data_IF_739664668476
#
_entry.id   IF_739664668476
#
_cell.length_a   1.000
_cell.length_b   1.000
_cell.length_c   1.000
_cell.angle_alpha   90.00
_cell.angle_beta   90.00
_cell.angle_gamma   90.00
#
_symmetry.space_group_name_H-M   'P 1'
#
loop_
_entity.id
_entity.type
_entity.pdbx_description
1 polymer ?
#
# COMPACT_ATOMS: atom_id res chain seq x y z
N UNK A 1 1.19 11.26 -36.81
CA UNK A 1 0.12 11.91 -35.87
C UNK A 1 -0.02 13.36 -37.21
N UNK A 2 -0.70 13.40 -38.19
CA UNK A 2 -2.35 13.34 -38.20
C UNK A 2 -2.64 12.68 -39.58
N UNK A 3 -3.53 11.48 -39.81
CA UNK A 3 -3.79 11.08 -40.84
C UNK A 3 -5.69 10.91 -40.37
N UNK A 4 -5.69 12.48 -40.12
CA UNK A 4 -7.29 12.95 -40.15
C UNK A 4 -7.47 13.81 -40.82
N UNK A 5 -6.68 14.40 -41.84
CA UNK A 5 -7.11 15.59 -42.88
C UNK A 5 -7.72 14.60 -44.13
N UNK A 6 -6.85 13.01 -43.95
CA UNK A 6 -7.23 12.30 -45.02
C UNK A 6 -8.72 11.82 -45.15
N UNK A 7 -8.97 11.78 -43.55
CA UNK A 7 -10.41 10.83 -43.21
C UNK A 7 -11.30 11.45 -43.51
N UNK A 8 -11.18 12.60 -43.53
CA UNK A 8 -12.37 13.82 -43.84
C UNK A 8 -12.65 14.18 -44.86
N UNK A 9 -11.38 13.80 -46.01
CA UNK A 9 -11.82 13.83 -47.76
C UNK A 9 -12.44 12.74 -48.51
N UNK A 10 -12.32 11.80 -47.42
CA UNK A 10 -13.16 10.49 -47.89
C UNK A 10 -14.79 10.37 -47.95
N UNK A 11 -15.30 11.61 -47.38
CA UNK A 11 -17.16 11.41 -47.08
C UNK A 11 -17.89 12.36 -47.89
N UNK A 12 -16.79 13.13 -49.37
CA UNK A 12 -17.92 13.75 -50.01
C UNK A 12 -17.09 13.33 -51.75
N UNK A 13 -18.04 12.31 -51.79
CA UNK A 13 -18.06 11.42 -53.14
C UNK A 13 -19.63 11.21 -53.16
N UNK A 14 -20.46 11.68 -54.47
CA UNK A 14 -21.54 11.25 -54.50
C UNK A 14 -22.81 11.44 -53.92
N UNK A 15 -23.43 12.47 -54.06
CA UNK A 15 -24.96 12.80 -55.10
C UNK A 15 -26.04 12.12 -54.11
N UNK A 16 -26.29 12.79 -52.63
CA UNK A 16 -27.45 12.89 -52.11
C UNK A 16 -27.81 13.77 -51.00
N UNK A 17 -28.55 14.76 -50.96
CA UNK A 17 -28.63 15.58 -49.71
C UNK A 17 -29.59 14.89 -49.08
N UNK A 18 -29.41 14.63 -47.08
CA UNK A 18 -30.05 14.15 -45.90
C UNK A 18 -30.52 15.49 -45.78
N UNK A 19 -32.07 15.43 -46.22
CA UNK A 19 -33.55 15.95 -45.47
C UNK A 19 -33.36 17.32 -44.83
N UNK A 20 -33.53 17.98 -45.61
CA UNK A 20 -34.85 18.97 -44.58
C UNK A 20 -34.27 20.12 -43.12
N UNK A 21 -33.03 20.95 -43.47
CA UNK A 21 -33.08 21.77 -42.64
C UNK A 21 -32.96 23.10 -43.56
N UNK A 22 -34.42 23.70 -43.63
CA UNK A 22 -34.20 24.92 -43.97
C UNK A 22 -33.63 26.37 -42.88
N UNK A 23 -32.77 26.95 -43.75
CA UNK A 23 -32.24 28.21 -43.18
C UNK A 23 -33.04 28.87 -41.77
N UNK A 24 -34.12 29.22 -41.90
CA UNK A 24 -34.94 29.18 -40.73
C UNK A 24 -35.19 28.60 -39.53
N UNK A 25 -34.91 27.03 -39.64
CA UNK A 25 -34.68 26.05 -38.29
C UNK A 25 -33.34 26.00 -37.87
N UNK A 26 -31.98 26.56 -38.55
CA UNK A 26 -30.57 27.09 -38.24
C UNK A 26 -30.47 28.45 -37.43
N UNK A 27 -31.08 29.03 -37.31
CA UNK A 27 -30.95 30.42 -36.69
C UNK A 27 -32.12 30.56 -35.63
N UNK A 28 -33.18 29.69 -35.72
CA UNK A 28 -33.93 29.20 -34.44
C UNK A 28 -33.59 28.50 -33.22
N UNK A 29 -32.66 27.75 -33.97
CA UNK A 29 -32.00 27.03 -32.78
C UNK A 29 -30.80 27.80 -32.26
N UNK A 30 -30.12 28.04 -32.62
CA UNK A 30 -29.31 29.21 -32.76
C UNK A 30 -29.44 30.28 -31.30
N UNK A 31 -30.82 30.55 -31.58
CA UNK A 31 -31.35 31.76 -30.43
C UNK A 31 -32.26 31.04 -29.58
N UNK A 32 -32.41 29.39 -29.30
CA UNK A 32 -32.55 29.19 -27.86
C UNK A 32 -31.44 28.24 -27.07
N UNK A 33 -30.02 27.70 -28.37
CA UNK A 33 -28.88 27.75 -26.91
C UNK A 33 -27.98 28.79 -26.25
N UNK A 34 -28.41 29.88 -26.79
CA UNK A 34 -27.71 31.55 -25.71
C UNK A 34 -28.72 31.58 -24.70
N UNK A 35 -30.23 30.82 -24.77
CA UNK A 35 -30.55 31.32 -23.47
C UNK A 35 -30.50 30.28 -22.27
N UNK A 36 -29.61 29.03 -22.72
CA UNK A 36 -29.62 27.56 -22.18
C UNK A 36 -28.17 27.92 -21.32
N UNK A 37 -27.37 28.75 -21.67
CA UNK A 37 -25.55 28.86 -20.99
C UNK A 37 -26.45 29.96 -19.89
N UNK A 38 -26.97 30.79 -20.20
CA UNK A 38 -26.98 31.64 -18.95
C UNK A 38 -27.50 30.81 -17.34
N UNK A 39 -28.25 29.92 -18.01
CA UNK A 39 -28.61 28.98 -16.31
C UNK A 39 -27.48 27.87 -15.42
N UNK A 40 -26.89 27.81 -16.34
CA UNK A 40 -25.39 26.54 -16.53
C UNK A 40 -24.29 27.46 -15.37
N UNK A 41 -24.48 28.96 -15.44
CA UNK A 41 -22.73 29.33 -14.94
C UNK A 41 -22.61 29.31 -13.06
N UNK A 42 -24.67 29.02 -12.23
CA UNK A 42 -24.67 29.18 -11.08
C UNK A 42 -24.25 27.77 -10.37
N UNK A 43 -24.47 26.16 -11.09
CA UNK A 43 -24.46 25.32 -10.63
C UNK A 43 -23.32 24.34 -10.88
N UNK A 44 -21.81 24.87 -11.51
CA UNK A 44 -20.40 24.44 -11.59
C UNK A 44 -20.17 24.88 -10.70
N UNK A 45 -20.14 26.26 -10.28
CA UNK A 45 -19.02 26.69 -9.12
C UNK A 45 -19.49 25.59 -7.64
N UNK A 46 -20.91 25.26 -7.27
CA UNK A 46 -21.13 24.75 -6.30
C UNK A 46 -21.02 22.90 -6.13
N UNK A 47 -20.71 22.38 -7.57
CA UNK A 47 -19.96 21.06 -7.81
C UNK A 47 -18.66 21.36 -7.23
N UNK A 48 -17.80 22.14 -7.90
CA UNK A 48 -16.33 22.21 -7.60
C UNK A 48 -16.40 22.44 -6.16
N UNK A 49 -16.91 23.06 -5.54
CA UNK A 49 -16.69 23.39 -3.65
C UNK A 49 -17.57 22.24 -2.86
N UNK A 50 -18.06 21.79 -3.60
CA UNK A 50 -18.58 19.90 -2.72
C UNK A 50 -17.61 18.56 -2.96
N UNK A 51 -17.09 19.17 -4.24
CA UNK A 51 -15.56 18.18 -4.56
C UNK A 51 -14.73 18.54 -4.20
N UNK A 52 -14.22 19.87 -3.11
CA UNK A 52 -12.66 20.40 -2.32
C UNK A 52 -13.51 20.19 -1.12
N UNK A 53 -14.46 19.94 -0.96
CA UNK A 53 -14.89 20.07 0.26
C UNK A 53 -14.79 18.64 1.12
N UNK A 54 -15.45 17.57 -0.27
CA UNK A 54 -15.57 16.17 0.62
C UNK A 54 -14.30 15.86 0.06
N UNK A 55 -13.07 16.66 -0.32
CA UNK A 55 -11.69 15.83 -0.82
C UNK A 55 -11.05 15.98 1.43
N UNK A 56 -11.46 16.52 1.50
CA UNK A 56 -11.24 16.67 3.46
C UNK A 56 -11.84 15.58 4.64
N UNK A 57 -12.75 15.01 4.43
CA UNK A 57 -13.56 14.33 4.87
C UNK A 57 -14.23 13.70 4.19
N UNK A 58 -13.39 12.30 3.59
CA UNK A 58 -13.78 10.66 4.25
C UNK A 58 -12.17 10.57 3.95
N UNK A 59 -11.43 10.21 4.81
CA UNK A 59 -10.56 9.07 5.60
C UNK A 59 -11.61 8.25 5.50
N UNK A 60 -11.70 6.91 5.04
CA UNK A 60 -12.35 5.81 5.33
C UNK A 60 -11.86 5.40 6.46
N UNK A 61 -12.91 6.10 7.72
CA UNK A 61 -12.56 5.24 8.91
C UNK A 61 -13.17 4.06 8.90
N UNK A 62 -11.94 3.07 8.35
CA UNK A 62 -12.25 1.74 8.56
C UNK A 62 -12.55 1.49 9.62
N UNK A 63 -13.79 0.55 10.06
CA UNK A 63 -14.41 0.34 11.17
C UNK A 63 -13.39 -0.47 11.48
N UNK A 64 -12.78 0.24 12.83
CA UNK A 64 -11.62 -0.71 13.84
C UNK A 64 -12.34 -1.69 13.76
N UNK A 65 -11.60 -2.97 13.19
CA UNK A 65 -11.62 -3.89 13.31
C UNK A 65 -11.32 -4.42 14.64
N UNK A 66 -12.52 -4.84 15.47
CA UNK A 66 -12.69 -4.58 17.27
C UNK A 66 -11.38 -5.38 17.65
N UNK A 67 -10.21 -4.08 17.77
CA UNK A 67 -8.82 -4.51 17.92
C UNK A 67 -8.86 -5.51 19.25
N UNK A 68 -9.12 -6.58 19.33
CA UNK A 68 -8.69 -7.65 20.80
C UNK A 68 -7.05 -6.81 21.68
N UNK A 69 -7.85 -6.34 22.49
CA UNK A 69 -6.51 -6.07 23.60
C UNK A 69 -5.39 -6.84 23.72
N UNK A 70 -3.87 -6.17 23.18
CA UNK A 70 -3.20 -7.20 23.18
C UNK A 70 -1.96 -7.02 24.44
N UNK A 71 -1.71 -8.27 24.65
CA UNK A 71 -1.26 -8.75 26.01
C UNK A 71 -0.07 -7.74 26.19
N UNK A 72 -0.33 -7.27 27.54
CA UNK A 72 1.15 -6.31 28.19
C UNK A 72 2.33 -7.16 28.59
N UNK A 73 2.72 -8.13 29.21
CA UNK A 73 3.29 -8.71 29.49
C UNK A 73 4.62 -8.80 28.43
N UNK A 74 5.94 -8.47 29.22
CA UNK A 74 7.38 -8.49 28.02
C UNK A 74 7.99 -9.42 28.87
N UNK A 75 7.94 -10.03 30.09
CA UNK A 75 9.08 -10.48 31.16
C UNK A 75 9.67 -11.61 30.68
N UNK A 76 9.27 -12.25 29.46
CA UNK A 76 9.83 -13.72 29.20
C UNK A 76 9.14 -13.70 27.21
N UNK A 77 10.32 -14.28 26.92
CA UNK A 77 10.04 -14.38 25.77
C UNK A 77 9.10 -14.40 24.89
N UNK A 78 8.03 -15.66 25.55
CA UNK A 78 7.19 -15.90 24.92
C UNK A 78 5.75 -14.70 25.11
N UNK A 79 6.24 -14.26 26.09
CA UNK A 79 5.08 -13.33 26.49
C UNK A 79 5.32 -11.62 25.09
N UNK A 80 6.83 -11.39 24.93
CA UNK A 80 6.82 -10.61 23.77
C UNK A 80 6.76 -11.20 22.84
N UNK A 81 6.39 -12.06 22.30
CA UNK A 81 6.36 -13.04 21.36
C UNK A 81 4.67 -12.94 20.66
N UNK A 82 3.71 -13.32 22.11
CA UNK A 82 2.56 -13.06 22.12
C UNK A 82 2.02 -11.61 21.60
N UNK A 83 2.64 -10.12 22.30
CA UNK A 83 2.02 -9.09 22.33
C UNK A 83 2.98 -8.58 21.24
N UNK A 84 3.71 -8.91 21.05
CA UNK A 84 4.05 -8.19 19.42
C UNK A 84 3.42 -9.39 18.43
N UNK A 85 3.16 -9.89 18.04
CA UNK A 85 1.95 -11.09 17.53
C UNK A 85 0.84 -9.93 17.08
N UNK A 86 -0.02 -10.08 18.20
CA UNK A 86 -0.96 -9.38 18.50
C UNK A 86 -1.16 -7.72 17.73
N UNK A 87 -0.03 -7.21 18.08
CA UNK A 87 0.31 -5.69 17.81
C UNK A 87 0.24 -5.60 16.48
N UNK A 88 1.62 -7.13 15.41
CA UNK A 88 1.75 -6.99 13.98
C UNK A 88 0.71 -7.33 13.54
N UNK A 89 -0.38 -8.50 14.03
CA UNK A 89 -1.34 -8.63 13.58
C UNK A 89 -2.54 -7.82 13.43
N UNK A 90 -2.99 -7.07 14.50
CA UNK A 90 -4.19 -6.12 14.50
C UNK A 90 -3.27 -5.07 13.52
N UNK A 91 -2.57 -4.45 13.25
CA UNK A 91 -1.99 -3.25 12.53
C UNK A 91 -1.70 -3.60 11.05
N UNK A 92 -1.16 -5.00 10.68
CA UNK A 92 -1.83 -5.26 9.48
C UNK A 92 -2.82 -5.75 8.73
N UNK A 93 -3.93 -6.21 9.59
CA UNK A 93 -5.33 -6.65 9.03
C UNK A 93 -5.46 -4.98 8.80
N UNK A 94 -5.25 -3.87 9.71
CA UNK A 94 -6.34 -2.83 9.86
C UNK A 94 -5.87 -2.07 8.38
N UNK A 95 -4.96 -2.68 7.96
CA UNK A 95 -3.74 -1.84 6.55
C UNK A 95 -4.71 -3.16 5.21
N UNK A 96 -5.35 -4.25 5.63
CA UNK A 96 -5.30 -5.04 4.29
C UNK A 96 -7.28 -4.97 3.61
N UNK A 97 -7.55 -5.31 2.33
CA UNK A 97 -8.46 -5.78 2.28
C UNK A 97 -9.43 -6.48 2.91
N UNK A 98 -10.59 -6.15 3.62
CA UNK A 98 -11.16 -7.21 4.52
C UNK A 98 -11.34 -8.69 4.28
N UNK A 99 -11.32 -8.74 2.78
CA UNK A 99 -11.06 -10.51 1.35
C UNK A 99 -10.05 -10.77 1.24
N UNK A 100 -9.25 -9.79 2.08
CA UNK A 100 -7.81 -10.52 1.70
C UNK A 100 -7.59 -11.86 2.86
N UNK A 101 -7.36 -12.93 1.91
CA UNK A 101 -6.89 -14.37 2.36
C UNK A 101 -5.46 -13.84 3.19
N UNK A 102 -4.67 -14.62 4.21
CA UNK A 102 -3.35 -14.33 4.60
C UNK A 102 -3.09 -15.84 5.43
N UNK A 103 -2.42 -15.87 4.92
CA UNK A 103 -1.31 -17.27 5.39
C UNK A 103 0.12 -16.84 5.22
N UNK A 104 0.61 -17.93 6.29
CA UNK A 104 2.07 -17.59 7.05
C UNK A 104 2.83 -18.24 5.76
N UNK A 105 3.55 -17.45 5.78
CA UNK A 105 5.12 -17.80 4.51
C UNK A 105 6.19 -18.48 5.49
N UNK A 106 6.34 -20.48 4.69
CA UNK A 106 7.27 -21.15 5.94
C UNK A 106 8.05 -21.66 4.78
N UNK A 107 9.45 -21.87 5.18
CA UNK A 107 10.29 -22.50 4.92
C UNK A 107 9.64 -23.88 4.71
N UNK A 108 10.17 -24.72 3.76
CA UNK A 108 9.78 -26.31 3.74
C UNK A 108 10.21 -27.04 4.56
N UNK A 109 9.10 -27.62 5.05
CA UNK A 109 9.34 -28.39 6.06
C UNK A 109 8.93 -28.43 7.41
N UNK A 110 9.01 -26.58 7.30
CA UNK A 110 8.10 -26.14 8.81
C UNK A 110 6.47 -26.27 9.16
N UNK A 111 5.70 -26.79 10.13
CA UNK A 111 4.41 -26.78 10.50
C UNK A 111 4.22 -25.22 10.42
N UNK A 112 3.28 -24.24 10.04
CA UNK A 112 2.83 -22.86 10.07
C UNK A 112 2.14 -22.91 11.20
N UNK A 113 2.31 -21.67 12.19
CA UNK A 113 1.45 -21.81 13.74
C UNK A 113 0.00 -21.20 13.13
N UNK A 114 -0.82 -21.50 14.18
CA UNK A 114 -2.33 -21.37 13.78
C UNK A 114 -2.56 -19.99 13.48
N UNK A 115 -2.24 -18.96 13.94
CA UNK A 115 -1.92 -17.74 14.00
C UNK A 115 -1.13 -17.32 12.59
N UNK A 116 -1.19 -16.61 11.67
CA UNK A 116 -0.24 -16.63 10.73
C UNK A 116 0.67 -15.00 10.75
N UNK A 117 0.29 -14.57 11.85
CA UNK A 117 0.86 -13.50 12.30
C UNK A 117 1.71 -14.04 13.69
N UNK A 118 2.18 -15.08 14.04
CA UNK A 118 2.94 -15.34 15.16
C UNK A 118 4.23 -15.22 14.73
N UNK A 119 4.85 -14.51 15.46
CA UNK A 119 6.09 -14.02 15.45
C UNK A 119 7.12 -15.07 15.98
N UNK A 120 8.20 -15.27 15.01
CA UNK A 120 9.48 -16.69 15.38
C UNK A 120 10.68 -15.61 16.16
N UNK A 121 10.74 -15.86 17.44
CA UNK A 121 12.17 -15.38 18.32
C UNK A 121 13.22 -16.18 18.31
N UNK A 122 14.24 -15.39 17.36
CA UNK A 122 15.57 -16.57 17.24
C UNK A 122 16.72 -16.21 18.58
N UNK A 123 17.11 -16.75 19.43
CA UNK A 123 17.71 -16.50 20.37
C UNK A 123 19.55 -16.07 20.04
N UNK A 124 19.23 -15.09 20.19
CA UNK A 124 20.67 -14.25 19.93
C UNK A 124 21.15 -13.90 21.27
N UNK A 125 20.73 -13.63 22.36
CA UNK A 125 20.96 -13.47 23.71
C UNK A 125 20.48 -13.94 25.25
N UNK A 126 20.99 -13.99 25.92
CA UNK A 126 20.19 -14.21 27.34
C UNK A 126 18.91 -13.76 27.22
N UNK A 127 18.38 -12.63 27.44
CA UNK A 127 17.38 -11.72 27.61
C UNK A 127 16.27 -11.89 26.57
N UNK A 128 14.80 -11.78 26.97
CA UNK A 128 13.73 -11.95 26.50
C UNK A 128 14.25 -10.91 25.04
N UNK A 129 14.37 -9.46 24.94
CA UNK A 129 15.15 -8.50 24.76
C UNK A 129 15.74 -8.75 23.68
N UNK A 130 16.85 -9.70 23.74
CA UNK A 130 17.84 -9.59 22.72
C UNK A 130 18.02 -10.83 21.83
N UNK A 131 16.25 -11.50 21.64
CA UNK A 131 16.51 -12.16 20.53
C UNK A 131 15.83 -11.03 19.37
N UNK A 132 15.48 -11.95 18.17
CA UNK A 132 15.29 -11.55 16.66
C UNK A 132 13.87 -11.90 16.67
N UNK A 133 12.91 -10.96 16.09
CA UNK A 133 11.74 -11.57 16.18
C UNK A 133 11.72 -11.36 14.69
N UNK A 134 10.59 -12.31 13.67
CA UNK A 134 10.64 -11.85 12.48
C UNK A 134 8.97 -12.70 12.22
N UNK A 135 8.81 -12.62 11.18
CA UNK A 135 7.43 -13.25 10.59
C UNK A 135 7.51 -12.64 8.84
N UNK A 136 6.38 -13.56 7.96
CA UNK A 136 5.97 -13.32 6.60
C UNK A 136 4.76 -13.58 6.32
N UNK A 137 3.79 -13.19 6.14
CA UNK A 137 3.08 -13.84 5.56
C UNK A 137 2.68 -13.64 4.13
N UNK A 138 2.17 -14.27 3.49
CA UNK A 138 1.57 -14.46 2.02
C UNK A 138 0.42 -13.68 1.93
N UNK A 139 -0.19 -12.20 1.24
CA UNK A 139 -1.54 -12.09 1.28
C UNK A 139 -2.06 -12.13 -0.12
N UNK A 140 -3.30 -12.84 -0.43
CA UNK A 140 -3.75 -13.31 -1.44
C UNK A 140 -5.62 -12.45 -1.60
N UNK A 141 -5.44 -11.79 -2.73
CA UNK A 141 -6.97 -10.62 -2.88
C UNK A 141 -7.29 -10.41 -4.35
N UNK A 142 -8.07 -10.05 -4.92
CA UNK A 142 -8.72 -9.66 -6.33
C UNK A 142 -7.31 -8.94 -6.93
N UNK A 143 -6.60 -8.38 -6.33
CA UNK A 143 -5.44 -7.75 -7.51
C UNK A 143 -4.12 -8.94 -7.66
N UNK A 144 -4.08 -10.17 -6.89
CA UNK A 144 -3.21 -10.84 -6.76
C UNK A 144 -2.36 -11.29 -5.78
N UNK A 145 -1.35 -12.46 -5.46
CA UNK A 145 -0.61 -12.47 -4.15
C UNK A 145 0.83 -11.52 -4.12
N UNK A 146 0.75 -11.31 -2.77
CA UNK A 146 1.87 -10.39 -2.56
C UNK A 146 2.35 -11.46 -1.12
N UNK A 147 3.33 -10.35 -0.37
CA UNK A 147 3.43 -10.39 0.82
C UNK A 147 3.56 -9.07 1.84
N UNK A 148 3.71 -9.43 3.11
CA UNK A 148 4.15 -8.73 4.18
C UNK A 148 5.19 -9.43 4.61
N UNK A 149 6.05 -8.79 5.49
CA UNK A 149 6.94 -9.09 6.54
C UNK A 149 7.34 -8.31 7.62
N UNK A 150 7.69 -8.94 8.71
CA UNK A 150 8.80 -7.40 9.80
C UNK A 150 9.75 -8.31 9.96
N UNK A 151 10.64 -7.41 10.68
CA UNK A 151 12.17 -8.19 11.36
C UNK A 151 12.17 -7.02 12.81
N UNK A 152 12.42 -7.56 13.77
CA UNK A 152 12.48 -6.62 14.84
C UNK A 152 13.52 -7.12 15.14
N UNK A 153 14.54 -5.83 15.40
CA UNK A 153 16.18 -6.75 16.22
C UNK A 153 16.54 -5.78 16.91
N UNK A 154 17.33 -6.21 18.23
CA UNK A 154 17.89 -5.40 19.25
C UNK A 154 18.57 -4.30 19.16
N UNK A 155 19.04 -3.23 19.75
CA UNK A 155 20.03 -2.07 20.00
C UNK A 155 21.15 -2.55 19.08
N UNK A 156 21.87 -1.48 18.17
CA UNK A 156 23.15 -1.99 17.37
C UNK A 156 22.66 -2.15 15.78
N UNK A 157 21.38 -2.79 15.77
CA UNK A 157 21.58 -2.85 14.20
C UNK A 157 21.28 -1.14 13.44
N UNK A 158 22.01 -1.16 12.74
CA UNK A 158 22.60 -0.16 11.73
C UNK A 158 21.52 -0.79 10.69
N UNK A 159 20.02 -0.28 10.07
CA UNK A 159 19.21 -0.80 9.03
C UNK A 159 19.81 0.04 7.80
N UNK A 160 19.93 -0.62 6.31
CA UNK A 160 20.74 -0.01 5.55
C UNK A 160 20.31 1.29 5.33
N UNK A 161 21.66 2.01 5.78
CA UNK A 161 20.75 3.37 4.77
C UNK A 161 20.76 3.75 3.86
N UNK A 162 20.24 4.42 2.71
CA UNK A 162 19.85 4.68 1.46
C UNK A 162 21.28 4.36 0.21
N UNK A 163 21.06 3.46 -0.47
CA UNK A 163 22.16 2.83 -1.55
C UNK A 163 22.00 1.73 -1.28
N UNK A 164 20.75 1.41 -1.29
CA UNK A 164 21.14 -0.41 -2.01
C UNK A 164 21.41 -0.64 -3.49
N UNK A 165 21.87 -1.44 -3.73
CA UNK A 165 21.53 -1.58 -5.64
C UNK A 165 20.66 -1.88 -6.25
N UNK A 166 19.32 -2.29 -5.63
CA UNK A 166 18.05 -2.26 -6.05
C UNK A 166 17.10 -1.02 -5.91
N UNK A 167 17.92 -0.06 -5.53
CA UNK A 167 16.56 0.79 -4.74
C UNK A 167 16.12 1.73 -5.89
N UNK A 168 15.31 2.09 -6.05
CA UNK A 168 14.74 3.12 -7.16
C UNK A 168 13.99 4.05 -6.01
N UNK A 169 13.73 4.18 -4.98
CA UNK A 169 14.02 5.18 -4.47
C UNK A 169 14.17 5.02 -2.78
N UNK A 170 14.68 6.18 -1.95
CA UNK A 170 14.80 6.60 -0.54
C UNK A 170 14.76 7.95 0.09
N UNK A 171 14.03 8.01 1.13
CA UNK A 171 14.02 8.74 1.77
C UNK A 171 13.94 8.67 3.57
N UNK A 172 14.85 9.40 3.91
CA UNK A 172 14.73 9.54 5.52
C UNK A 172 13.76 10.85 6.21
N UNK A 173 13.45 9.98 7.37
CA UNK A 173 12.52 11.36 8.26
C UNK A 173 12.63 11.02 9.81
N UNK A 174 12.51 11.82 10.25
CA UNK A 174 12.56 11.87 12.09
C UNK A 174 11.52 12.05 12.73
N UNK A 175 10.94 11.38 13.27
CA UNK A 175 9.60 11.02 13.74
C UNK A 175 9.87 11.01 15.59
N UNK A 176 9.09 11.16 16.35
CA UNK A 176 8.99 11.38 18.37
C UNK A 176 9.54 9.34 18.22
N UNK A 177 9.51 8.61 17.42
CA UNK A 177 9.47 7.38 17.82
C UNK A 177 11.15 7.44 17.38
N UNK A 178 11.94 7.92 16.71
CA UNK A 178 13.04 7.58 16.16
C UNK A 178 13.37 7.94 14.47
N UNK A 179 14.60 7.93 14.22
CA UNK A 179 14.62 8.08 12.56
C UNK A 179 14.21 7.10 11.64
N UNK A 180 13.58 7.24 10.85
CA UNK A 180 13.14 6.26 9.80
C UNK A 180 14.01 6.70 8.27
N UNK A 181 13.71 5.35 7.67
CA UNK A 181 13.91 5.37 6.22
C UNK A 181 12.93 4.46 5.84
N UNK A 182 12.57 4.85 4.27
CA UNK A 182 11.18 4.30 3.43
C UNK A 182 12.16 4.18 2.43
N UNK A 183 12.04 3.21 1.76
CA UNK A 183 12.31 2.90 0.52
C UNK A 183 11.67 2.11 -0.68
N UNK A 184 12.15 2.01 -1.72
CA UNK A 184 10.99 1.30 -2.95
C UNK A 184 12.55 0.51 -3.56
N UNK A 185 12.26 -0.93 -3.70
CA UNK A 185 13.27 -1.47 -4.35
C UNK A 185 13.20 -2.35 -5.26
N UNK A 186 13.60 -3.24 -6.30
CA UNK A 186 13.28 -3.84 -7.25
C UNK A 186 14.56 -4.81 -7.33
N UNK A 187 13.61 -5.91 -6.58
CA UNK A 187 14.29 -7.52 -7.01
C UNK A 187 13.51 -8.50 -7.99
N UNK A 188 14.33 -8.34 -9.07
CA UNK A 188 14.21 -9.10 -10.09
C UNK A 188 12.64 -8.33 -10.88
N UNK A 189 11.89 -9.07 -11.03
CA UNK A 189 10.48 -8.42 -11.72
C UNK A 189 9.67 -7.68 -10.36
N UNK A 190 9.82 -8.06 -9.06
CA UNK A 190 9.36 -8.00 -7.75
C UNK A 190 9.87 -6.51 -7.27
N UNK A 191 8.46 -5.45 -6.79
CA UNK A 191 8.71 -4.34 -6.65
C UNK A 191 8.58 -4.95 -4.63
N UNK A 192 9.53 -4.38 -3.96
CA UNK A 192 9.76 -3.82 -2.49
C UNK A 192 9.12 -2.41 -1.86
N UNK A 193 8.40 -2.45 -1.38
CA UNK A 193 8.45 -1.34 -0.36
C UNK A 193 8.35 -1.63 1.01
N UNK A 194 9.67 -0.73 1.74
CA UNK A 194 10.36 -1.43 3.19
C UNK A 194 10.35 0.21 3.68
N UNK A 195 10.42 0.01 4.73
CA UNK A 195 10.50 1.06 6.05
C UNK A 195 11.47 0.47 7.05
N UNK A 196 12.57 1.06 7.77
CA UNK A 196 13.14 0.50 9.16
C UNK A 196 13.25 1.98 9.63
N UNK A 197 12.89 1.66 11.57
CA UNK A 197 12.84 2.28 12.20
C UNK A 197 13.72 2.23 13.29
N UNK A 198 14.97 3.15 13.23
CA UNK A 198 15.33 3.24 14.15
C UNK A 198 14.87 3.44 15.36
N UNK A 199 14.24 3.38 16.40
CA UNK A 199 13.84 3.54 17.55
C UNK A 199 15.10 3.66 18.81
N UNK A 200 14.85 3.65 20.24
CA UNK A 200 15.84 3.87 21.27
C UNK A 200 16.91 2.78 21.51
N UNK A 201 15.58 1.46 21.24
CA UNK A 201 16.49 0.08 21.77
C UNK A 201 15.87 -1.23 20.89
N UNK A 202 15.48 -0.14 19.36
CA UNK A 202 15.17 -1.77 18.41
C UNK A 202 15.21 -0.41 17.09
N UNK A 203 15.80 -1.92 16.24
CA UNK A 203 15.28 -1.52 14.67
C UNK A 203 14.24 -2.32 14.51
N UNK A 204 12.96 -1.47 14.02
CA UNK A 204 11.88 -2.25 13.52
C UNK A 204 11.85 -1.76 11.83
N UNK A 205 11.82 -3.41 11.13
CA UNK A 205 11.60 -3.12 9.78
C UNK A 205 10.23 -4.19 9.41
N UNK A 206 9.57 -3.13 8.41
CA UNK A 206 8.60 -4.00 7.54
C UNK A 206 8.77 -3.86 6.00
N UNK A 207 8.70 -4.47 5.53
CA UNK A 207 8.40 -4.10 4.03
C UNK A 207 7.30 -5.47 3.55
N UNK A 208 6.75 -4.86 2.43
CA UNK A 208 5.62 -5.10 1.34
C UNK A 208 6.31 -5.54 0.17
N UNK A 209 6.01 -6.54 -0.31
CA UNK A 209 6.48 -7.34 -1.70
C UNK A 209 4.84 -7.27 -2.92
N UNK A 210 5.21 -7.38 -4.12
CA UNK A 210 4.62 -7.49 -5.34
C UNK A 210 4.29 -9.33 -5.55
N UNK A 211 5.37 -9.92 -4.91
CA UNK A 211 5.48 -11.49 -4.66
C UNK A 211 4.57 -12.00 -3.34
N UNK A 212 4.12 -13.01 -4.03
CA UNK A 212 3.49 -13.94 -2.53
C UNK A 212 4.66 -14.77 -2.45
N UNK A 213 5.91 -14.72 -2.95
CA UNK A 213 6.27 -16.40 -2.74
C UNK A 213 7.79 -15.97 -1.47
N UNK A 214 8.34 -16.79 -0.34
CA UNK A 214 9.03 -16.50 0.51
C UNK A 214 10.90 -15.69 -0.06
N UNK A 215 10.91 -14.92 0.82
CA UNK A 215 12.54 -14.11 -0.12
C UNK A 215 13.53 -15.12 0.51
N UNK A 216 14.03 -15.68 -0.15
CA UNK A 216 15.51 -16.35 -0.26
C UNK A 216 16.32 -15.72 -0.86
N UNK A 217 17.88 -15.79 -0.24
CA UNK A 217 18.96 -15.43 -1.05
C UNK A 217 19.51 -15.99 -2.51
N UNK A 218 19.54 -15.02 -3.61
CA UNK A 218 19.80 -16.24 -4.63
C UNK A 218 18.73 -16.47 -5.50
N UNK A 219 17.63 -16.64 -5.05
CA UNK A 219 16.39 -16.54 -5.48
C UNK A 219 15.30 -15.25 -6.34
N UNK A 220 15.18 -15.68 -7.53
CA UNK A 220 14.52 -14.43 -8.00
C UNK A 220 12.97 -14.37 -7.82
N UNK A 221 12.50 -13.11 -7.33
CA UNK A 221 11.23 -13.30 -6.86
C UNK A 221 9.96 -12.80 -8.11
N UNK A 222 9.16 -13.75 -8.77
CA UNK A 222 8.10 -13.39 -9.47
C UNK A 222 7.33 -12.54 -8.95
N UNK A 223 6.72 -11.63 -10.18
CA UNK A 223 6.28 -10.78 -9.87
C UNK A 223 4.83 -11.62 -10.12
N UNK A 224 3.73 -10.99 -8.97
CA UNK A 224 2.41 -11.91 -8.47
C UNK A 224 1.40 -11.00 -8.42
N UNK A 225 1.75 -9.98 -8.63
CA UNK A 225 0.71 -8.44 -8.37
C UNK A 225 1.20 -7.35 -9.12
N UNK A 226 0.50 -5.79 -9.27
CA UNK A 226 0.81 -5.13 -10.35
C UNK A 226 1.71 -4.35 -9.04
N UNK A 227 1.24 -4.41 -7.99
CA UNK A 227 2.11 -3.16 -6.80
C UNK A 227 2.26 -4.18 -5.86
N UNK A 228 3.16 -3.74 -4.41
CA UNK A 228 3.00 -4.54 -3.44
C UNK A 228 1.82 -4.44 -2.39
N UNK A 229 1.68 -5.72 -1.85
CA UNK A 229 0.48 -5.51 -0.87
C UNK A 229 0.13 -4.31 -0.45
N UNK A 230 1.55 -3.53 0.13
CA UNK A 230 1.27 -2.32 1.19
C UNK A 230 1.76 -1.33 0.17
N UNK A 231 1.66 0.16 0.05
CA UNK A 231 2.02 1.08 -0.21
C UNK A 231 2.98 1.41 0.53
N UNK A 232 4.10 2.23 0.28
CA UNK A 232 5.37 2.95 1.23
C UNK A 232 4.72 3.87 2.67
N UNK A 233 3.59 4.28 2.49
CA UNK A 233 2.55 4.76 3.21
C UNK A 233 2.32 4.50 4.16
N UNK A 234 1.62 3.06 3.85
CA UNK A 234 1.11 1.72 4.69
C UNK A 234 2.26 1.25 5.50
N UNK A 235 3.00 1.15 4.96
CA UNK A 235 4.71 0.60 5.40
C UNK A 235 4.94 1.34 6.97
N UNK A 236 4.71 2.65 6.27
CA UNK A 236 5.47 3.33 7.49
C UNK A 236 5.18 3.65 8.50
N UNK A 237 3.42 3.47 8.26
CA UNK A 237 2.24 3.97 9.47
C UNK A 237 2.56 2.19 10.21
N UNK A 238 3.10 0.84 9.71
CA UNK A 238 3.11 -0.24 10.55
C UNK A 238 4.28 0.25 11.39
N UNK A 239 5.58 0.44 10.78
CA UNK A 239 6.64 0.68 11.81
C UNK A 239 6.27 2.11 12.70
N UNK A 240 5.14 2.85 12.68
CA UNK A 240 5.00 3.81 13.72
C UNK A 240 3.71 3.07 14.91
N UNK A 241 3.86 2.05 14.69
CA UNK A 241 2.49 1.37 15.85
C UNK A 241 3.02 1.16 16.66
N UNK A 242 2.01 2.12 17.86
CA UNK A 242 2.67 2.03 19.10
C UNK A 242 3.11 0.50 19.46
N UNK A 243 4.29 0.90 20.55
CA UNK A 243 4.70 -0.55 21.23
C UNK A 243 5.59 -1.51 20.55
N UNK A 244 5.90 -1.79 19.28
CA UNK A 244 6.62 -2.64 18.41
C UNK A 244 8.24 -2.72 19.39
N UNK A 245 8.33 -1.42 19.82
CA UNK A 245 9.83 -1.24 20.58
C UNK A 245 9.69 -2.43 21.58
N UNK A 246 11.07 -3.05 21.99
CA UNK A 246 11.60 -3.56 23.09
C UNK A 246 11.93 -2.93 24.27
#
# INVERSE_FOLDING_TARGET
MEDVRAALTAYVTEGEPPLGLTTSGVLASARRSRRQHLLTGAVALFVVVLALGLAVVVLPGRNPVAARPCPTATDTRSALVDRLSCLVGNAVRGLLPADAAVSRLTIPGETPPSDPYHLIADEVGAEPREAIFHMGVRVTDAAGSGSVYVLILPVNSGGPPCGEVDQISCRSEQTPQGGLWLSTLRAGDAVKNRVALAAPNSLVQFWSTSSGVLEQSGVVLPKQRPEPTLTLAQVRELALTPGLGL
#
